data_IF_457194008597
#
_entry.id   IF_457194008597
#
_cell.length_a   1.000
_cell.length_b   1.000
_cell.length_c   1.000
_cell.angle_alpha   90.00
_cell.angle_beta   90.00
_cell.angle_gamma   90.00
#
_symmetry.space_group_name_H-M   'P 1'
#
loop_
_entity.id
_entity.type
_entity.pdbx_description
1 polymer ?
#
# COMPACT_ATOMS: atom_id res chain seq x y z
N UNK A 1 -18.91 32.23 -6.87
CA UNK A 1 -18.09 31.00 -7.61
C UNK A 1 -16.78 31.18 -6.99
N UNK A 2 -16.02 30.46 -6.03
CA UNK A 2 -14.84 30.52 -6.25
C UNK A 2 -13.65 29.60 -6.98
N UNK A 3 -13.13 30.49 -7.06
CA UNK A 3 -11.96 30.20 -8.44
C UNK A 3 -10.93 29.27 -7.58
N UNK A 4 -10.50 28.12 -7.73
CA UNK A 4 -9.36 27.37 -7.42
C UNK A 4 -8.23 28.25 -8.11
N UNK A 5 -7.20 29.05 -7.39
CA UNK A 5 -6.28 29.44 -7.71
C UNK A 5 -5.14 28.31 -7.42
N UNK A 6 -4.21 27.86 -8.65
CA UNK A 6 -3.11 27.13 -8.02
C UNK A 6 -2.08 27.87 -7.19
N UNK A 7 -1.74 27.37 -5.92
CA UNK A 7 -0.93 28.06 -5.44
C UNK A 7 0.65 28.11 -6.02
N UNK A 8 1.89 28.52 -5.47
CA UNK A 8 2.67 28.85 -5.49
C UNK A 8 3.49 27.32 -5.57
N UNK A 9 4.11 26.66 -6.31
CA UNK A 9 4.48 25.54 -5.88
C UNK A 9 6.66 25.95 -5.74
N UNK A 10 7.02 25.73 -4.87
CA UNK A 10 8.78 26.03 -5.22
C UNK A 10 9.63 24.78 -5.31
N UNK A 11 10.49 24.52 -6.15
CA UNK A 11 10.99 23.23 -6.01
C UNK A 11 12.29 23.48 -4.81
N UNK A 12 12.53 22.40 -4.16
CA UNK A 12 13.26 22.32 -3.18
C UNK A 12 14.65 21.18 -3.37
N UNK A 13 15.38 21.19 -3.31
CA UNK A 13 16.69 20.38 -3.27
C UNK A 13 17.55 20.37 -2.18
N UNK A 14 17.82 19.37 -1.45
CA UNK A 14 18.28 18.65 -0.24
C UNK A 14 19.79 17.96 -0.18
N UNK A 15 20.23 18.26 0.26
CA UNK A 15 21.78 17.61 0.09
C UNK A 15 22.41 16.59 1.97
N UNK A 16 22.83 15.55 2.14
CA UNK A 16 22.72 15.41 3.05
C UNK A 16 23.48 14.06 3.42
N UNK A 17 23.99 13.60 4.93
CA UNK A 17 24.38 11.82 5.10
C UNK A 17 23.58 10.89 4.75
N UNK A 18 23.87 9.88 3.99
CA UNK A 18 22.84 9.08 4.10
C UNK A 18 22.43 8.12 4.90
N UNK A 19 23.07 8.41 6.07
CA UNK A 19 22.19 7.51 7.65
C UNK A 19 21.10 8.55 8.01
N UNK A 20 20.98 10.21 7.78
CA UNK A 20 20.25 10.86 7.96
C UNK A 20 18.68 11.16 7.21
N UNK A 21 19.09 10.69 5.52
CA UNK A 21 18.59 10.83 4.53
C UNK A 21 16.72 9.88 5.09
N UNK A 22 16.59 8.86 5.23
CA UNK A 22 15.70 8.38 6.41
C UNK A 22 14.79 9.51 7.19
N UNK A 23 15.58 9.54 7.80
CA UNK A 23 14.89 10.51 9.43
C UNK A 23 14.21 11.59 8.50
N UNK A 24 15.17 12.34 7.64
CA UNK A 24 14.56 13.66 6.60
C UNK A 24 13.44 13.42 5.96
N UNK A 25 13.04 12.11 5.38
CA UNK A 25 12.19 11.87 4.48
C UNK A 25 10.66 11.72 5.27
N UNK A 26 11.54 10.64 6.72
CA UNK A 26 10.31 10.68 7.55
C UNK A 26 9.62 11.84 8.02
N UNK A 27 10.12 12.78 8.44
CA UNK A 27 9.50 14.33 8.59
C UNK A 27 9.05 14.62 8.10
N UNK A 28 9.43 14.99 6.81
CA UNK A 28 9.31 15.61 5.44
C UNK A 28 7.74 15.31 5.08
N UNK A 29 7.32 13.88 4.87
CA UNK A 29 6.36 13.11 4.47
C UNK A 29 5.46 13.24 5.75
N UNK A 30 5.96 13.24 7.13
CA UNK A 30 4.71 13.80 8.00
C UNK A 30 4.37 15.24 7.88
N UNK A 31 5.28 16.23 7.41
CA UNK A 31 4.33 17.58 7.16
C UNK A 31 3.26 17.47 6.52
N UNK A 32 3.92 16.76 5.09
CA UNK A 32 2.13 16.53 4.02
C UNK A 32 2.40 17.71 3.44
N UNK A 33 3.56 18.68 3.16
CA UNK A 33 3.33 19.66 2.57
C UNK A 33 4.50 19.75 1.06
N UNK A 34 4.77 18.81 0.60
CA UNK A 34 5.80 18.37 -0.19
C UNK A 34 5.73 17.71 -1.31
N UNK A 35 5.85 17.55 -2.64
CA UNK A 35 5.99 16.43 -3.16
C UNK A 35 7.22 15.99 -3.84
N UNK A 36 7.44 15.00 -2.76
CA UNK A 36 8.90 14.08 -3.12
C UNK A 36 8.61 13.67 -4.54
N UNK A 37 9.53 14.50 -5.50
CA UNK A 37 10.22 14.09 -6.80
C UNK A 37 11.71 13.28 -6.67
N UNK A 38 11.74 12.02 -7.68
CA UNK A 38 12.70 10.84 -7.94
C UNK A 38 13.89 12.34 -8.50
N UNK A 39 15.06 12.39 -8.20
CA UNK A 39 16.40 13.10 -7.95
C UNK A 39 16.69 12.36 -9.62
N UNK A 40 16.42 12.36 -10.77
CA UNK A 40 17.11 11.89 -11.91
C UNK A 40 18.19 12.95 -12.68
N UNK A 41 18.88 13.83 -11.84
CA UNK A 41 19.72 14.40 -12.09
C UNK A 41 21.26 12.85 -12.64
N UNK A 42 21.84 13.46 -13.63
CA UNK A 42 23.16 12.51 -14.16
C UNK A 42 24.47 13.31 -13.70
N UNK A 43 23.98 13.78 -12.53
CA UNK A 43 25.43 14.67 -12.07
C UNK A 43 25.72 13.75 -11.39
N UNK A 44 27.62 13.95 -11.79
CA UNK A 44 28.70 13.25 -11.67
C UNK A 44 29.09 12.72 -10.06
N UNK A 45 28.85 12.16 -8.90
CA UNK A 45 28.39 11.87 -7.80
C UNK A 45 27.40 12.09 -7.14
N UNK A 46 26.59 12.36 -7.27
CA UNK A 46 25.37 11.78 -6.74
C UNK A 46 24.91 10.77 -7.62
N UNK A 47 24.70 9.27 -6.62
CA UNK A 47 24.34 8.66 -6.38
C UNK A 47 22.60 8.24 -5.77
N UNK A 48 21.36 8.00 -6.61
CA UNK A 48 20.21 7.87 -6.19
C UNK A 48 20.38 6.36 -5.02
N UNK A 49 20.24 6.58 -3.68
CA UNK A 49 20.22 5.23 -2.78
C UNK A 49 19.18 4.39 -3.32
N UNK A 50 19.44 3.02 -2.60
CA UNK A 50 18.24 2.03 -3.14
C UNK A 50 17.47 2.08 -1.81
N UNK A 51 15.88 2.11 -2.37
CA UNK A 51 14.79 2.17 -0.98
C UNK A 51 15.39 1.16 -0.58
N UNK A 52 14.97 1.52 1.05
CA UNK A 52 15.19 0.43 2.35
C UNK A 52 14.08 -0.42 2.02
N UNK A 53 14.89 -1.80 2.47
CA UNK A 53 14.12 -3.23 2.11
C UNK A 53 12.70 -3.21 2.78
N UNK A 54 12.89 -2.15 4.02
CA UNK A 54 11.10 -2.19 4.75
C UNK A 54 9.92 -2.17 3.40
N UNK A 55 10.47 -1.08 2.44
CA UNK A 55 9.61 -0.89 1.40
C UNK A 55 8.88 -1.93 0.46
N UNK A 56 9.88 -2.94 0.12
CA UNK A 56 9.44 -4.58 -0.01
C UNK A 56 8.82 -5.20 0.77
N UNK A 57 8.96 -4.82 1.72
CA UNK A 57 8.15 -5.76 3.07
C UNK A 57 6.24 -5.20 2.97
N UNK A 58 6.37 -3.96 3.37
CA UNK A 58 5.29 -3.30 3.29
C UNK A 58 4.47 -3.40 1.60
N UNK A 59 5.13 -3.15 0.55
CA UNK A 59 4.64 -3.33 -0.78
C UNK A 59 3.57 -4.44 -0.97
N UNK A 60 4.48 -5.68 -0.51
CA UNK A 60 4.15 -7.12 -0.27
C UNK A 60 2.69 -7.36 0.69
N UNK A 61 2.64 -7.04 2.02
CA UNK A 61 1.90 -6.95 3.01
C UNK A 61 0.67 -5.89 2.56
N UNK A 62 0.81 -4.87 2.12
CA UNK A 62 -0.37 -4.07 1.61
C UNK A 62 -1.39 -4.98 0.54
N UNK A 63 -0.35 -5.65 -0.74
CA UNK A 63 -0.55 -6.46 -1.74
C UNK A 63 -1.52 -7.66 -1.12
N UNK A 64 -1.25 -8.57 0.13
CA UNK A 64 -2.02 -9.54 0.42
C UNK A 64 -3.21 -9.00 0.76
N UNK A 65 -3.26 -7.47 1.78
CA UNK A 65 -4.32 -7.07 2.79
C UNK A 65 -5.58 -6.37 1.21
N UNK A 66 -5.03 -6.27 0.34
CA UNK A 66 -6.24 -6.02 -1.08
C UNK A 66 -6.53 -7.23 -1.67
N UNK A 67 -5.98 -8.17 -1.59
CA UNK A 67 -6.25 -9.05 -2.13
C UNK A 67 -7.26 -9.77 -0.98
N UNK A 68 -7.13 -9.92 0.05
CA UNK A 68 -8.48 -10.31 1.14
C UNK A 68 -9.43 -9.40 0.78
N UNK A 69 -9.59 -8.24 1.31
CA UNK A 69 -10.39 -7.12 0.81
C UNK A 69 -11.04 -7.11 -0.23
N UNK A 70 -10.46 -7.68 -1.55
CA UNK A 70 -11.28 -7.59 -2.60
C UNK A 70 -12.20 -9.05 -2.85
N UNK A 71 -11.43 -10.39 -2.61
CA UNK A 71 -12.42 -10.94 -1.74
C UNK A 71 -13.88 -11.12 -0.73
N UNK A 72 -13.97 -10.81 0.20
CA UNK A 72 -14.59 -9.96 1.42
C UNK A 72 -15.55 -8.78 0.69
N UNK A 73 -15.09 -8.57 -0.74
CA UNK A 73 -16.14 -7.14 -0.76
C UNK A 73 -16.35 -6.21 -0.13
N UNK A 74 -15.10 -5.83 0.71
CA UNK A 74 -15.20 -5.02 1.41
C UNK A 74 -15.63 -3.95 1.23
N UNK A 75 -16.76 -2.85 1.97
CA UNK A 75 -16.58 -1.71 1.73
C UNK A 75 -16.02 -0.47 1.55
N UNK A 76 -15.44 0.05 0.70
CA UNK A 76 -15.06 1.04 0.69
C UNK A 76 -15.42 2.03 2.17
N UNK A 77 -13.95 2.30 2.98
CA UNK A 77 -13.85 2.90 3.98
C UNK A 77 -13.93 4.61 3.93
N UNK A 78 -15.03 5.39 3.79
CA UNK A 78 -15.76 6.16 3.67
C UNK A 78 -15.36 7.30 4.96
N UNK A 79 -14.60 7.08 5.64
CA UNK A 79 -14.23 7.96 7.22
C UNK A 79 -12.93 7.25 7.06
N UNK A 80 -12.00 8.69 7.56
CA UNK A 80 -10.58 8.57 7.29
C UNK A 80 -10.52 8.41 9.13
N UNK A 81 -9.82 7.46 9.53
CA UNK A 81 -9.00 7.20 10.82
C UNK A 81 -7.70 7.47 11.14
N UNK A 82 -7.90 8.42 12.27
CA UNK A 82 -6.78 9.14 12.61
C UNK A 82 -5.52 8.44 12.68
N UNK A 83 -4.45 8.70 12.66
CA UNK A 83 -3.01 7.69 12.16
C UNK A 83 -2.60 6.88 13.11
N UNK A 84 -2.56 7.54 14.46
CA UNK A 84 -2.12 6.60 15.81
C UNK A 84 -3.31 5.50 16.02
N UNK A 85 -4.76 5.99 15.86
CA UNK A 85 -5.55 4.74 15.46
C UNK A 85 -5.28 3.61 14.51
N UNK A 86 -4.83 3.83 13.05
CA UNK A 86 -4.37 3.52 12.23
C UNK A 86 -3.05 2.16 12.86
N UNK A 87 -2.40 3.07 13.10
CA UNK A 87 -1.17 2.25 13.40
C UNK A 87 -0.78 1.09 14.53
N UNK A 88 -2.14 1.42 15.80
CA UNK A 88 -2.58 0.57 16.48
C UNK A 88 -3.01 -1.09 16.26
N UNK A 89 -3.75 -0.78 15.11
CA UNK A 89 -4.90 -1.93 14.38
C UNK A 89 -3.82 -2.46 13.42
N UNK A 90 -2.74 -1.78 13.14
CA UNK A 90 -1.75 -2.48 11.87
C UNK A 90 -0.74 -3.07 12.97
N UNK A 91 -0.04 -2.67 13.89
CA UNK A 91 0.67 -3.06 15.09
C UNK A 91 0.07 -4.24 15.60
N UNK A 92 -0.94 -4.47 15.46
CA UNK A 92 -1.77 -5.75 15.98
C UNK A 92 -2.44 -6.89 15.43
N UNK A 93 -2.81 -7.86 15.28
CA UNK A 93 -2.96 -9.06 15.27
C UNK A 93 -3.76 -9.22 13.78
N UNK A 94 -3.82 -8.06 12.79
CA UNK A 94 -4.44 -7.99 11.48
C UNK A 94 -3.45 -8.45 10.48
N UNK A 95 -2.19 -9.10 10.45
CA UNK A 95 -1.43 -10.18 9.55
C UNK A 95 -2.22 -11.27 9.45
N UNK A 96 -2.03 -11.90 10.97
CA UNK A 96 -2.76 -13.40 11.05
C UNK A 96 -4.11 -13.34 10.76
N UNK A 97 -4.76 -12.30 11.00
CA UNK A 97 -6.81 -12.25 10.42
C UNK A 97 -6.59 -12.05 9.04
N UNK A 98 -6.12 -11.40 8.08
CA UNK A 98 -5.58 -11.61 6.71
C UNK A 98 -5.30 -12.94 6.30
N UNK A 99 -4.39 -13.35 6.91
CA UNK A 99 -3.50 -14.76 6.29
C UNK A 99 -4.60 -15.90 6.84
N UNK A 100 -5.75 -16.28 7.63
CA UNK A 100 -6.46 -16.66 7.75
C UNK A 100 -7.82 -16.70 6.79
N UNK A 101 -8.40 -14.98 6.76
CA UNK A 101 -9.13 -15.51 5.80
C UNK A 101 -9.34 -15.31 4.09
N UNK A 102 -7.54 -15.17 3.71
CA UNK A 102 -7.18 -16.16 2.59
C UNK A 102 -7.01 -17.71 2.56
N UNK A 103 -6.80 -18.48 3.68
CA UNK A 103 -6.77 -19.45 3.18
C UNK A 103 -8.21 -19.89 3.85
N UNK A 104 -9.48 -19.53 4.25
CA UNK A 104 -10.66 -20.25 4.19
C UNK A 104 -11.33 -19.58 3.09
N UNK A 105 -10.77 -18.72 2.13
CA UNK A 105 -11.36 -18.63 0.90
C UNK A 105 -10.77 -19.43 0.18
N UNK A 106 -9.41 -20.17 -0.11
CA UNK A 106 -8.83 -21.29 -0.77
C UNK A 106 -9.60 -22.18 -0.50
N UNK A 107 -10.26 -23.13 0.82
CA UNK A 107 -10.75 -23.69 1.35
C UNK A 107 -12.64 -23.75 0.78
N UNK A 108 -13.29 -22.49 0.37
CA UNK A 108 -14.27 -22.27 0.13
C UNK A 108 -14.11 -22.74 -1.77
N UNK A 109 -13.41 -21.90 -2.06
CA UNK A 109 -12.80 -22.26 -3.85
C UNK A 109 -12.79 -23.67 -4.06
N UNK A 110 -11.87 -24.52 -3.02
CA UNK A 110 -11.30 -25.40 -3.36
C UNK A 110 -12.75 -26.73 -2.95
N UNK A 111 -14.44 -26.50 -2.28
CA UNK A 111 -15.18 -26.76 -2.02
C UNK A 111 -16.07 -26.22 -3.39
N UNK A 112 -15.71 -25.15 -4.14
CA UNK A 112 -16.45 -25.00 -5.66
C UNK A 112 -16.93 -25.52 -6.36
N UNK A 113 -17.43 -26.75 -6.85
CA UNK A 113 -16.89 -27.21 -8.21
C UNK A 113 -17.01 -26.93 -9.26
N UNK A 114 -16.56 -26.59 -10.11
CA UNK A 114 -16.56 -25.57 -11.16
C UNK A 114 -17.72 -26.31 -11.63
N UNK A 115 -18.66 -25.64 -12.14
CA UNK A 115 -20.36 -25.52 -12.74
C UNK A 115 -20.21 -26.40 -14.12
N UNK A 116 -18.97 -26.64 -14.70
CA UNK A 116 -18.71 -26.90 -15.91
C UNK A 116 -18.58 -28.82 -15.84
N UNK A 117 -18.82 -29.59 -14.78
CA UNK A 117 -19.00 -30.56 -15.30
C UNK A 117 -20.27 -31.59 -14.88
N UNK A 118 -21.64 -30.70 -14.18
CA UNK A 118 -22.80 -31.79 -14.00
C UNK A 118 -23.95 -31.39 -15.14
N UNK A 119 -23.44 -30.86 -16.04
CA UNK A 119 -24.43 -30.61 -17.29
C UNK A 119 -24.28 -31.59 -18.21
N UNK A 120 -22.89 -32.57 -18.28
CA UNK A 120 -22.89 -34.17 -19.27
C UNK A 120 -23.73 -35.16 -19.12
N UNK A 121 -24.58 -34.90 -17.90
CA UNK A 121 -24.58 -36.95 -17.37
C UNK A 121 -26.67 -36.66 -17.41
N UNK A 122 -27.17 -35.78 -18.21
CA UNK A 122 -28.84 -35.65 -18.07
C UNK A 122 -28.80 -35.67 -19.46
N UNK A 123 -28.29 -36.62 -20.32
CA UNK A 123 -29.33 -37.15 -21.13
C UNK A 123 -29.34 -38.57 -21.73
N UNK A 124 -30.29 -39.30 -21.08
CA UNK A 124 -30.85 -40.45 -21.22
C UNK A 124 -32.71 -40.30 -21.04
#
# INVERSE_FOLDING_TARGET
>A
MSQLTTEDMSRLVAAGTRDQLKTAIDVIAGLSLVHINDYSSTEEGLSMGTPSDKSEEISRRLTKMRGAAANMQAEDQKQLLAAPEVRRTLSGPIDELVESALQLFDELDSFAPSPRRLTRNWRC
#
